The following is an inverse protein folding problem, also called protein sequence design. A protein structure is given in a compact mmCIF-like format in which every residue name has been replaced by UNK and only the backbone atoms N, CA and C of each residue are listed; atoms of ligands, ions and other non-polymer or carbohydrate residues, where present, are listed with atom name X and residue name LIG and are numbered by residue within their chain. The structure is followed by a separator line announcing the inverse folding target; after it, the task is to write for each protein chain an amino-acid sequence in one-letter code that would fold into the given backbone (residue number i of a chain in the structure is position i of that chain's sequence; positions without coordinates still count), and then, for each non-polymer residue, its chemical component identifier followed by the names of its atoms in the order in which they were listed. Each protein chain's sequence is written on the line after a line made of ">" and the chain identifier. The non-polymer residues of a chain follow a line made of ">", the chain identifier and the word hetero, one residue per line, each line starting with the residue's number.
data_IF_822358831674
#
_entry.id   IF_822358831674
#
_cell.length_a   1.000
_cell.length_b   1.000
_cell.length_c   1.000
_cell.angle_alpha   90.00
_cell.angle_beta   90.00
_cell.angle_gamma   90.00
#
_symmetry.space_group_name_H-M   'P 1'
#
loop_
_entity.id
_entity.type
_entity.pdbx_description
1 polymer ?
#
# COMPACT_ATOMS: atom_id res chain seq x y z
N UNK A 1 12.83 -11.24 -9.15
CA UNK A 1 12.10 -11.66 -10.20
C UNK A 1 12.07 -10.38 -11.41
N UNK A 2 11.78 -9.56 -10.90
CA UNK A 2 11.51 -8.11 -11.73
C UNK A 2 12.88 -7.75 -12.41
N UNK A 3 14.21 -8.29 -12.22
CA UNK A 3 15.47 -7.14 -12.62
C UNK A 3 15.17 -7.71 -14.25
N UNK A 4 15.50 -6.74 -15.30
CA UNK A 4 15.88 -7.22 -16.95
C UNK A 4 15.92 -8.52 -17.27
N UNK A 5 17.47 -8.70 -16.60
CA UNK A 5 18.11 -9.86 -17.03
C UNK A 5 17.57 -11.37 -16.35
N UNK A 6 16.83 -11.55 -15.56
CA UNK A 6 15.98 -12.61 -15.51
C UNK A 6 15.36 -13.20 -16.46
N UNK A 7 15.43 -14.55 -16.34
CA UNK A 7 14.37 -15.38 -17.51
C UNK A 7 13.30 -15.09 -17.89
N UNK A 8 12.60 -14.85 -16.92
CA UNK A 8 10.95 -14.00 -17.01
C UNK A 8 10.84 -12.67 -16.90
N UNK A 9 10.33 -12.13 -17.89
CA UNK A 9 10.17 -11.00 -18.85
C UNK A 9 8.94 -10.06 -18.35
N UNK A 10 7.58 -11.49 -17.90
CA UNK A 10 6.14 -10.56 -17.79
C UNK A 10 5.98 -11.14 -16.41
N UNK A 11 5.49 -9.82 -15.86
CA UNK A 11 4.82 -10.78 -14.72
C UNK A 11 3.03 -10.45 -15.36
N UNK A 12 2.54 -11.31 -13.79
CA UNK A 12 0.66 -11.83 -14.79
C UNK A 12 0.37 -11.21 -13.88
N UNK A 13 0.27 -10.46 -12.54
CA UNK A 13 -0.33 -9.81 -11.78
C UNK A 13 0.51 -8.85 -10.37
N UNK A 14 0.14 -7.90 -10.07
CA UNK A 14 0.78 -7.20 -8.66
C UNK A 14 0.02 -7.10 -7.53
N UNK A 15 0.43 -7.78 -6.60
CA UNK A 15 -0.34 -8.32 -5.05
C UNK A 15 -0.12 -6.92 -4.36
N UNK A 16 -0.89 -5.62 -3.40
CA UNK A 16 -0.24 -4.93 -2.53
C UNK A 16 -1.69 -5.13 -1.88
N UNK A 17 -0.97 -5.87 -0.24
CA UNK A 17 -1.57 -6.32 1.10
C UNK A 17 -1.14 -5.79 2.30
N UNK A 18 -1.97 -5.96 2.99
CA UNK A 18 -1.39 -5.50 4.47
C UNK A 18 -1.33 -6.77 4.90
N UNK A 19 -1.27 -7.07 6.58
CA UNK A 19 -0.47 -8.09 7.55
C UNK A 19 0.57 -8.50 7.83
N UNK A 20 1.62 -7.26 7.13
CA UNK A 20 3.00 -7.62 7.14
C UNK A 20 3.88 -8.59 6.57
N UNK A 21 4.87 -9.34 6.67
CA UNK A 21 4.85 -10.87 5.32
C UNK A 21 4.27 -11.95 6.16
N UNK A 22 3.52 -12.30 6.65
CA UNK A 22 1.84 -13.30 6.38
C UNK A 22 1.29 -12.71 5.54
N UNK A 23 0.76 -11.40 4.74
CA UNK A 23 -0.06 -10.96 3.92
C UNK A 23 0.74 -11.25 2.80
N UNK A 24 2.07 -11.93 2.22
CA UNK A 24 1.94 -12.50 0.98
C UNK A 24 1.94 -14.29 0.55
N UNK A 25 1.32 -14.47 1.71
CA UNK A 25 0.17 -15.52 1.02
C UNK A 25 -1.17 -15.08 0.04
N UNK A 26 -1.35 -13.71 0.32
CA UNK A 26 -2.28 -13.34 -1.02
C UNK A 26 -1.96 -13.63 -1.92
N UNK A 27 -1.15 -13.35 -2.34
CA UNK A 27 -0.21 -13.52 -3.62
C UNK A 27 -0.51 -15.37 -4.12
N UNK A 28 -0.50 -16.35 -3.18
CA UNK A 28 -0.94 -17.59 -3.48
C UNK A 28 -2.02 -17.48 -4.36
N UNK A 29 -3.10 -16.69 -3.83
CA UNK A 29 -4.04 -17.23 -4.00
C UNK A 29 -4.84 -16.40 -5.52
N UNK A 30 -3.71 -15.39 -6.30
CA UNK A 30 -4.04 -14.72 -7.10
C UNK A 30 -3.15 -15.42 -8.07
N UNK A 31 -2.02 -16.37 -7.86
CA UNK A 31 -1.60 -16.99 -8.40
C UNK A 31 -2.47 -18.04 -9.19
N UNK A 32 -3.53 -18.98 -8.10
CA UNK A 32 -4.52 -20.01 -8.30
C UNK A 32 -5.57 -19.13 -9.24
N UNK A 33 -6.02 -18.10 -8.99
CA UNK A 33 -6.89 -17.55 -10.41
C UNK A 33 -6.34 -17.76 -11.47
N UNK A 34 -5.23 -17.31 -11.57
CA UNK A 34 -4.36 -16.72 -12.97
C UNK A 34 -3.55 -18.29 -13.57
N UNK A 35 -3.68 -19.25 -12.96
CA UNK A 35 -3.51 -20.79 -13.64
C UNK A 35 -4.75 -20.97 -14.01
N UNK A 36 -5.90 -21.11 -13.34
CA UNK A 36 -7.03 -21.22 -13.65
C UNK A 36 -7.66 -20.39 -15.50
N UNK A 37 -7.08 -19.38 -15.16
CA UNK A 37 -7.24 -18.47 -16.09
C UNK A 37 -6.29 -18.79 -17.59
N UNK A 38 -5.33 -19.92 -17.49
CA UNK A 38 -4.57 -20.05 -18.26
C UNK A 38 -3.44 -18.83 -17.77
N UNK A 39 -3.06 -17.89 -17.36
CA UNK A 39 -2.08 -17.42 -17.39
C UNK A 39 -0.80 -17.59 -16.62
N UNK A 40 0.20 -17.27 -17.27
CA UNK A 40 1.49 -17.68 -16.84
C UNK A 40 2.79 -17.97 -17.35
N UNK A 41 3.76 -17.90 -16.84
CA UNK A 41 5.09 -18.34 -17.77
C UNK A 41 4.69 -19.70 -18.09
N UNK A 42 4.76 -20.05 -19.32
CA UNK A 42 4.76 -21.55 -19.65
C UNK A 42 6.26 -22.21 -19.45
N UNK A 43 6.25 -23.14 -18.54
CA UNK A 43 7.36 -24.49 -18.86
C UNK A 43 7.42 -25.25 -19.11
N UNK A 44 6.14 -25.78 -20.24
CA UNK A 44 5.35 -26.97 -21.09
C UNK A 44 4.95 -27.66 -20.36
N UNK A 45 4.85 -28.00 -19.24
CA UNK A 45 4.03 -28.72 -18.21
C UNK A 45 2.87 -28.16 -17.69
N UNK A 46 3.07 -26.75 -17.15
CA UNK A 46 2.18 -26.12 -16.42
C UNK A 46 2.79 -24.46 -16.96
N UNK A 47 1.79 -23.78 -16.52
CA UNK A 47 1.70 -22.32 -16.56
C UNK A 47 1.91 -21.34 -15.44
N UNK A 48 3.04 -20.67 -15.04
CA UNK A 48 3.23 -20.40 -13.43
C UNK A 48 3.28 -18.55 -13.73
N UNK A 49 1.73 -18.60 -12.89
CA UNK A 49 2.04 -17.12 -12.70
C UNK A 49 3.03 -16.59 -12.20
N UNK A 50 3.49 -15.45 -12.33
CA UNK A 50 4.82 -14.34 -11.62
C UNK A 50 3.82 -13.10 -11.07
N UNK A 51 3.69 -13.56 -9.46
CA UNK A 51 3.57 -12.36 -9.17
C UNK A 51 3.59 -11.35 -7.94
N UNK A 52 4.75 -10.77 -8.01
CA UNK A 52 5.24 -9.94 -7.51
C UNK A 52 4.26 -9.52 -6.08
N UNK A 53 4.87 -9.37 -5.24
CA UNK A 53 3.86 -8.87 -3.59
C UNK A 53 4.63 -7.71 -2.75
N UNK A 54 3.83 -6.71 -2.61
CA UNK A 54 4.34 -5.46 -1.59
C UNK A 54 3.19 -5.76 -0.69
N UNK A 55 3.99 -5.82 0.74
CA UNK A 55 2.94 -5.96 1.49
C UNK A 55 3.08 -4.85 3.04
N UNK A 56 2.17 -3.82 3.19
CA UNK A 56 2.42 -2.88 4.32
C UNK A 56 2.40 -3.79 6.10
N UNK A 57 3.40 -3.42 6.85
CA UNK A 57 3.16 -3.94 8.10
C UNK A 57 2.06 -2.81 8.67
N UNK A 58 1.18 -3.03 9.26
CA UNK A 58 -0.53 -2.73 9.66
C UNK A 58 -0.95 -3.55 10.80
N UNK A 59 -0.36 -4.52 11.40
CA UNK A 59 -0.62 -5.69 12.71
C UNK A 59 -0.91 -4.81 13.78
N UNK A 60 -0.31 -3.65 14.10
CA UNK A 60 -1.12 -2.94 14.84
C UNK A 60 -2.37 -1.70 14.89
N UNK A 61 -2.68 -2.04 13.60
CA UNK A 61 -4.48 -1.35 13.25
C UNK A 61 -5.39 -2.31 13.22
N UNK A 62 -6.30 -2.75 14.26
CA UNK A 62 -7.49 -3.29 14.34
C UNK A 62 -6.88 -4.47 14.93
N UNK A 63 -7.09 -5.85 14.09
CA UNK A 63 -6.91 -7.43 14.88
C UNK A 63 -5.84 -8.13 14.25
N UNK A 64 -4.61 -8.20 14.90
CA UNK A 64 -3.31 -8.95 14.04
C UNK A 64 -3.25 -10.28 14.37
N UNK A 65 -4.08 -10.80 14.42
CA UNK A 65 -4.72 -12.23 13.82
C UNK A 65 -5.38 -12.67 12.89
N UNK A 66 -6.05 -11.48 12.07
CA UNK A 66 -7.03 -11.17 11.01
C UNK A 66 -6.00 -10.46 9.79
N UNK A 67 -5.88 -11.33 8.97
CA UNK A 67 -4.60 -10.81 7.92
C UNK A 67 -5.05 -11.42 6.44
N UNK A 68 -4.42 -11.04 5.43
CA UNK A 68 -4.87 -11.39 3.69
C UNK A 68 -4.41 -12.52 3.70
N UNK A 69 -4.98 -13.53 3.57
CA UNK A 69 -4.69 -14.90 3.10
C UNK A 69 -5.03 -15.11 1.19
N UNK A 70 -4.43 -16.37 0.92
CA UNK A 70 -4.69 -16.83 -0.24
C UNK A 70 -6.25 -16.42 -0.63
N UNK A 71 -7.50 -17.07 0.54
CA UNK A 71 -8.70 -16.98 -0.70
C UNK A 71 -8.90 -15.65 -0.44
N UNK A 72 -8.34 -14.55 0.46
CA UNK A 72 -8.83 -13.03 0.42
C UNK A 72 -8.10 -12.88 -1.03
N UNK A 73 -6.72 -13.24 -1.45
CA UNK A 73 -6.08 -12.82 -2.81
C UNK A 73 -6.91 -13.20 -3.82
N UNK A 74 -7.29 -14.58 -4.21
CA UNK A 74 -7.90 -15.34 -4.49
C UNK A 74 -9.46 -14.40 -5.56
N UNK A 75 -10.20 -13.83 -4.31
CA UNK A 75 -11.36 -12.73 -3.91
C UNK A 75 -10.93 -11.57 -4.83
N UNK A 76 -9.65 -11.20 -4.20
CA UNK A 76 -9.35 -10.04 -4.84
C UNK A 76 -9.61 -9.90 -6.76
N UNK A 77 -9.25 -11.05 -7.36
CA UNK A 77 -8.89 -11.09 -8.46
C UNK A 77 -10.17 -11.01 -8.86
N UNK A 78 -11.31 -11.85 -8.59
CA UNK A 78 -12.60 -12.28 -8.81
C UNK A 78 -13.40 -11.06 -8.87
N UNK A 79 -13.33 -10.01 -7.92
CA UNK A 79 -13.32 -8.68 -8.07
C UNK A 79 -12.98 -7.70 -8.67
N UNK A 80 -11.60 -8.31 -9.34
CA UNK A 80 -10.96 -7.51 -10.44
C UNK A 80 -11.61 -6.68 -11.41
N UNK A 81 -11.70 -5.12 -11.71
CA UNK A 81 -11.96 -4.44 -13.04
C UNK A 81 -11.31 -3.46 -13.52
N UNK A 82 -11.72 -3.11 -14.41
CA UNK A 82 -11.15 -1.62 -15.30
C UNK A 82 -11.18 -0.88 -14.77
N UNK A 83 -12.68 -0.72 -13.77
CA UNK A 83 -12.97 0.75 -13.33
C UNK A 83 -11.92 1.19 -12.24
N UNK A 84 -11.66 2.33 -12.06
CA UNK A 84 -11.17 2.76 -11.36
C UNK A 84 -11.19 2.86 -9.69
N UNK A 85 -9.99 2.13 -9.25
CA UNK A 85 -10.07 1.51 -7.71
C UNK A 85 -10.49 2.81 -6.71
N UNK A 86 -11.42 2.41 -5.76
CA UNK A 86 -11.84 3.23 -4.54
C UNK A 86 -10.66 3.30 -3.80
N UNK A 87 -10.81 4.83 -3.30
CA UNK A 87 -9.47 5.57 -2.47
C UNK A 87 -10.03 5.98 -1.63
N UNK A 88 -9.05 5.39 -0.43
CA UNK A 88 -9.17 5.69 0.97
C UNK A 88 -9.07 4.21 1.88
N UNK A 89 -9.73 3.61 2.44
CA UNK A 89 -9.31 2.74 3.70
C UNK A 89 -10.35 1.04 2.74
N UNK A 90 -9.18 1.13 1.50
CA UNK A 90 -9.54 -0.24 0.80
C UNK A 90 -8.52 -1.12 0.88
N UNK A 91 -8.60 -2.33 0.62
CA UNK A 91 -7.29 -3.42 -0.16
C UNK A 91 -6.32 -2.94 0.80
N UNK A 92 -5.15 -2.88 0.56
CA UNK A 92 -4.10 -2.31 1.70
C UNK A 92 -3.79 -1.19 1.97
N UNK A 93 -4.79 -0.15 1.74
CA UNK A 93 -5.52 0.91 2.53
C UNK A 93 -5.92 0.76 3.45
N UNK A 94 -6.31 -0.18 4.30
CA UNK A 94 -7.56 -0.59 5.35
C UNK A 94 -6.60 -0.38 6.45
N UNK A 95 -5.02 -1.27 6.56
CA UNK A 95 -4.39 -0.92 7.72
C UNK A 95 -3.11 0.16 7.71
N UNK A 96 -3.05 1.01 6.35
CA UNK A 96 -2.55 2.06 6.45
C UNK A 96 -2.59 3.43 6.84
N UNK A 97 -1.42 3.52 7.59
CA UNK A 97 -1.61 4.83 8.81
C UNK A 97 -0.01 5.89 7.78
N UNK A 98 -0.24 7.24 8.40
CA UNK A 98 1.02 7.76 8.73
C UNK A 98 1.00 8.88 9.59
N UNK A 99 2.30 9.69 9.79
CA UNK A 99 2.62 10.22 10.98
C UNK A 99 3.08 9.23 12.25
N UNK A 100 3.77 8.81 12.33
CA UNK A 100 4.02 7.29 13.35
C UNK A 100 5.02 7.98 13.94
N UNK A 101 6.05 9.11 14.05
CA UNK A 101 7.31 9.84 14.69
C UNK A 101 6.52 10.20 15.97
N UNK A 102 5.22 9.96 16.38
CA UNK A 102 5.08 9.97 17.91
C UNK A 102 4.16 8.67 18.50
N UNK A 103 4.46 8.00 18.01
CA UNK A 103 3.50 6.39 18.06
C UNK A 103 2.49 5.98 17.08
N UNK A 104 1.57 4.95 17.28
CA UNK A 104 0.17 4.98 16.38
C UNK A 104 -0.58 5.55 17.28
N UNK A 105 -0.81 5.70 18.54
CA UNK A 105 -1.72 6.35 19.45
C UNK A 105 -1.80 8.19 18.38
N UNK A 106 -0.92 8.72 17.91
CA UNK A 106 -0.70 9.83 17.66
C UNK A 106 -1.01 9.88 15.64
N UNK A 107 -0.65 9.09 15.12
CA UNK A 107 -1.02 8.22 13.22
C UNK A 107 -2.17 8.59 13.21
N UNK A 108 -2.33 8.71 11.94
CA UNK A 108 -3.77 8.69 11.16
C UNK A 108 -4.19 8.01 10.10
N UNK A 109 -4.84 7.51 9.65
CA UNK A 109 -5.12 6.76 8.57
C UNK A 109 -4.48 6.95 7.76
N UNK A 110 -4.01 6.18 7.21
CA UNK A 110 -3.73 6.68 5.46
C UNK A 110 -4.72 6.11 4.55
N UNK A 111 -4.39 5.24 3.43
CA UNK A 111 -5.03 4.59 2.44
C UNK A 111 -4.00 4.38 1.05
N UNK A 112 -5.73 3.74 0.40
CA UNK A 112 -5.35 3.82 -1.35
C UNK A 112 -5.60 4.74 -1.93
N UNK A 113 -4.86 5.21 -2.97
CA UNK A 113 -5.27 6.08 -3.83
C UNK A 113 -4.12 5.63 -5.39
N UNK A 114 -5.40 6.09 -6.51
CA UNK A 114 -4.74 5.78 -7.75
C UNK A 114 -4.71 7.81 -8.35
N UNK A 115 -3.82 7.03 -9.46
CA UNK A 115 -3.97 8.58 -10.35
C UNK A 115 -3.21 8.46 -11.65
N UNK A 116 -3.57 9.08 -12.90
CA UNK A 116 -3.09 9.15 -14.00
C UNK A 116 -2.60 10.42 -14.66
N UNK A 117 -1.50 10.28 -15.52
CA UNK A 117 -1.68 11.74 -16.52
C UNK A 117 -1.28 10.87 -17.97
N UNK A 118 -1.43 12.06 -18.71
CA UNK A 118 -1.11 11.53 -20.59
C UNK A 118 0.65 12.60 -20.19
N UNK A 119 1.50 12.10 -21.00
CA UNK A 119 2.61 12.52 -20.98
C UNK A 119 3.02 12.84 -22.60
N UNK A 120 1.61 13.05 -23.73
CA UNK A 120 1.86 13.00 -24.62
C UNK A 120 2.11 11.87 -25.59
N UNK A 121 1.15 11.83 -26.57
CA UNK A 121 1.74 10.77 -28.07
C UNK A 121 0.85 9.61 -27.78
N UNK A 122 -0.52 10.11 -26.74
CA UNK A 122 -1.76 8.58 -26.38
C UNK A 122 -0.78 7.83 -25.20
N UNK A 123 0.59 8.06 -24.89
CA UNK A 123 0.90 7.70 -23.67
C UNK A 123 0.46 7.86 -21.96
N UNK A 124 -0.26 6.69 -21.78
CA UNK A 124 -0.58 7.06 -20.32
C UNK A 124 0.29 6.87 -19.27
N UNK A 125 0.84 7.23 -18.07
CA UNK A 125 1.03 6.94 -17.18
C UNK A 125 0.47 6.92 -15.67
N UNK A 126 0.22 5.19 -15.00
CA UNK A 126 -0.72 5.14 -14.08
C UNK A 126 -0.57 4.96 -12.63
N UNK A 127 -0.49 5.18 -11.59
CA UNK A 127 -0.15 4.74 -10.13
C UNK A 127 -1.14 4.77 -9.52
N UNK A 128 -0.69 3.42 -8.87
CA UNK A 128 -1.63 3.52 -7.54
C UNK A 128 -0.71 3.19 -6.57
N UNK A 129 -1.09 3.63 -5.26
CA UNK A 129 -0.35 3.89 -4.14
C UNK A 129 -0.76 3.54 -2.78
N UNK A 130 -0.52 2.55 -1.93
CA UNK A 130 -0.79 2.36 -0.50
C UNK A 130 0.07 3.65 0.36
N UNK A 131 -0.64 4.18 1.25
CA UNK A 131 0.58 5.17 1.58
C UNK A 131 0.32 5.14 3.26
N UNK A 132 1.20 3.91 3.99
CA UNK A 132 1.58 3.56 5.14
C UNK A 132 3.06 4.36 5.67
N UNK A 133 3.35 6.13 5.20
CA UNK A 133 4.72 6.61 5.70
C UNK A 133 4.96 6.67 7.60
N UNK A 134 5.77 6.44 7.54
CA UNK A 134 6.70 6.89 8.84
C UNK A 134 6.10 8.51 9.39
N UNK A 135 6.58 9.82 8.12
CA UNK A 135 6.01 10.68 7.97
C UNK A 135 5.02 11.12 7.57
N UNK A 136 4.77 12.35 7.30
CA UNK A 136 3.25 13.23 7.29
C UNK A 136 2.87 13.04 5.14
N UNK A 137 1.88 13.32 5.27
CA UNK A 137 1.31 13.42 3.75
C UNK A 137 1.22 15.01 3.55
N UNK A 138 1.86 15.70 2.94
CA UNK A 138 1.80 17.07 2.75
C UNK A 138 1.41 17.52 0.80
N UNK A 139 0.90 18.40 0.89
CA UNK A 139 0.21 18.90 -0.13
C UNK A 139 1.37 19.62 -1.20
N UNK A 140 1.68 19.14 -2.20
CA UNK A 140 2.90 19.46 -2.82
C UNK A 140 2.66 21.31 -3.05
N UNK A 141 1.48 21.73 -3.43
CA UNK A 141 1.08 22.67 -4.02
C UNK A 141 1.65 23.78 -3.08
N UNK A 142 1.08 23.44 -1.69
CA UNK A 142 1.05 24.58 -0.61
C UNK A 142 2.11 24.30 0.40
N UNK A 143 2.70 22.87 0.47
CA UNK A 143 3.47 22.69 1.41
C UNK A 143 2.87 22.38 2.96
N UNK A 144 1.57 22.21 3.12
CA UNK A 144 0.85 22.66 4.69
C UNK A 144 0.79 20.76 4.65
N UNK A 145 0.58 20.29 5.65
CA UNK A 145 0.41 18.69 5.83
C UNK A 145 -1.13 18.59 5.94
N UNK A 146 -1.51 17.18 5.45
CA UNK A 146 -2.69 17.29 5.15
C UNK A 146 -3.31 15.95 6.23
N UNK A 147 -2.30 15.33 6.37
CA UNK A 147 -2.67 13.50 7.43
C UNK A 147 -1.09 13.64 7.65
N UNK A 148 -0.86 13.46 9.06
CA UNK A 148 0.27 12.98 9.55
C UNK A 148 0.18 13.06 10.91
N UNK A 149 1.36 13.21 12.31
CA UNK A 149 1.17 12.81 13.66
C UNK A 149 0.50 14.16 13.77
N UNK A 150 -0.43 14.04 14.84
CA UNK A 150 -1.27 14.59 15.52
C UNK A 150 -0.15 15.14 16.64
N UNK A 151 -0.31 16.50 17.07
CA UNK A 151 0.52 16.81 18.20
C UNK A 151 -0.01 16.40 19.43
N UNK A 152 0.92 15.87 20.53
CA UNK A 152 0.94 15.66 21.80
C UNK A 152 0.79 16.37 22.52
N UNK A 153 0.09 16.32 24.08
CA UNK A 153 0.80 17.46 24.79
C UNK A 153 1.06 16.25 26.13
N UNK A 154 2.46 16.19 27.06
CA UNK A 154 3.02 16.11 27.92
C UNK A 154 2.92 16.43 29.60
N UNK A 155 2.26 16.99 29.97
CA UNK A 155 1.87 18.19 31.15
C UNK A 155 1.81 19.22 30.60
N UNK A 156 2.81 19.97 30.85
CA UNK A 156 3.08 21.61 30.33
C UNK A 156 3.58 21.70 29.05
N UNK A 157 4.30 20.64 28.60
CA UNK A 157 5.07 20.22 27.47
C UNK A 157 4.17 19.42 26.70
N UNK A 158 4.84 21.00 25.03
CA UNK A 158 3.62 20.16 23.42
C UNK A 158 5.05 19.50 23.22
N UNK A 159 4.64 18.33 22.44
CA UNK A 159 5.83 18.25 21.79
C UNK A 159 5.27 18.49 20.02
N UNK A 160 5.98 18.78 19.31
CA UNK A 160 5.66 18.75 18.16
C UNK A 160 5.61 20.33 17.67
N UNK A 161 4.91 20.94 16.81
CA UNK A 161 4.84 22.06 16.21
C UNK A 161 3.84 22.86 16.29
N UNK A 162 3.46 23.97 16.75
CA UNK A 162 1.78 24.70 17.19
C UNK A 162 1.19 24.43 16.36
N UNK A 163 -0.05 23.70 16.82
CA UNK A 163 -1.08 23.42 15.45
C UNK A 163 -1.68 22.03 15.61
N UNK A 164 -2.61 21.66 14.60
CA UNK A 164 -3.18 20.19 14.71
C UNK A 164 -1.96 18.98 14.91
N UNK A 165 -1.14 19.21 13.44
CA UNK A 165 -0.17 18.25 13.10
C UNK A 165 1.11 18.59 14.49
N UNK A 166 2.00 17.51 14.91
CA UNK A 166 3.11 17.52 15.13
C UNK A 166 4.57 18.34 14.15
N UNK A 167 4.23 18.30 12.75
CA UNK A 167 5.07 18.11 11.96
C UNK A 167 6.50 17.07 12.48
N UNK A 168 6.45 15.89 11.35
CA UNK A 168 7.32 14.76 11.47
C UNK A 168 9.22 15.23 11.35
N UNK A 169 9.08 16.25 10.81
CA UNK A 169 10.14 16.92 9.86
C UNK A 169 11.18 17.83 10.77
N UNK A 170 9.92 18.41 11.86
CA UNK A 170 10.05 19.38 13.08
C UNK A 170 10.73 18.63 14.28
N UNK A 171 9.70 17.43 14.44
CA UNK A 171 10.08 16.63 15.68
C UNK A 171 11.06 15.60 15.65
N UNK A 172 12.02 15.71 14.36
CA UNK A 172 13.19 15.10 13.82
C UNK A 172 14.12 15.93 14.13
N UNK A 173 13.97 17.33 14.15
CA UNK A 173 14.83 18.30 14.13
C UNK A 173 15.43 18.55 15.88
N UNK A 174 14.56 18.47 16.33
CA UNK A 174 14.68 18.62 17.74
C UNK A 174 15.13 17.13 18.81
#
# INVERSE_FOLDING_TARGET
>A
ALHPMHLVQHVHGVMLAGGSAYGLDAASGAMRYLEEQGAGFNVQVARVPIVPAAILFDLAVGRADVRPDAAMGYQACLNASSNPPAAGNYGAGTGATVGKILGMGQAMKGGIGSASIEIGAGVLVGAIVAVNAFGDVVDPATGQIIAGARSAEVGPLRIGAPGYFADTMQVMRT
#
